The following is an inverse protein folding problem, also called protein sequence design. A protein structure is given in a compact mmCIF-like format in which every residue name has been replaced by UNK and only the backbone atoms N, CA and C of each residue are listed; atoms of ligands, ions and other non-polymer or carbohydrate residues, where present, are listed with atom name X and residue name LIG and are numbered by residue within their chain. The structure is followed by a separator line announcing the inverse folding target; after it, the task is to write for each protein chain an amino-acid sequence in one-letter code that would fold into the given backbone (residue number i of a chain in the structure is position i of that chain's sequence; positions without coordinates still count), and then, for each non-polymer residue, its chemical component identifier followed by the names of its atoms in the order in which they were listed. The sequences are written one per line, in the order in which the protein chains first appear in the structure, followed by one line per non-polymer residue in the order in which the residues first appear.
data_IF_188628334733
#
_entry.id   IF_188628334733
#
_cell.length_a   1.000
_cell.length_b   1.000
_cell.length_c   1.000
_cell.angle_alpha   90.00
_cell.angle_beta   90.00
_cell.angle_gamma   90.00
#
_symmetry.space_group_name_H-M   'P 1'
#
loop_
_entity.id
_entity.type
_entity.pdbx_description
1 polymer ?
#
# COMPACT_ATOMS: atom_id res chain seq x y z
N UNK A 1 -21.59 0.85 -31.50
CA UNK A 1 -20.89 0.96 -30.47
C UNK A 1 -19.35 1.85 -31.09
N UNK A 2 -19.17 3.38 -31.00
CA UNK A 2 -18.08 4.07 -31.54
C UNK A 2 -17.18 3.90 -30.83
N UNK A 3 -16.13 3.72 -31.31
CA UNK A 3 -14.74 3.87 -30.69
C UNK A 3 -14.67 5.50 -29.94
N UNK A 4 -15.03 6.15 -28.68
CA UNK A 4 -14.38 6.95 -28.29
C UNK A 4 -12.98 7.08 -28.20
N UNK A 5 -12.36 8.05 -29.23
CA UNK A 5 -11.18 8.38 -29.14
C UNK A 5 -10.80 8.79 -27.41
N UNK A 6 -9.94 7.48 -26.98
CA UNK A 6 -9.39 8.05 -25.09
C UNK A 6 -8.33 8.75 -25.17
N UNK A 7 -9.17 10.09 -24.61
CA UNK A 7 -7.99 10.69 -24.24
C UNK A 7 -7.16 9.89 -23.24
N UNK A 8 -5.85 10.12 -23.11
CA UNK A 8 -5.06 9.52 -22.48
C UNK A 8 -5.34 10.05 -21.20
N UNK A 9 -5.86 9.04 -20.12
CA UNK A 9 -6.41 8.64 -18.27
C UNK A 9 -5.27 8.93 -17.79
N UNK A 10 -4.98 9.75 -17.22
CA UNK A 10 -3.72 10.26 -16.03
C UNK A 10 -3.84 8.89 -15.05
N UNK A 11 -2.84 8.46 -15.06
CA UNK A 11 -2.31 7.58 -14.28
C UNK A 11 -1.23 7.43 -12.66
N UNK A 12 -1.42 6.32 -11.98
CA UNK A 12 -0.11 6.40 -10.97
C UNK A 12 0.40 5.24 -10.76
N UNK A 13 1.54 5.57 -10.41
CA UNK A 13 1.95 4.23 -10.20
C UNK A 13 2.68 4.32 -8.32
N UNK A 14 2.23 2.79 -7.87
CA UNK A 14 2.79 2.51 -6.59
C UNK A 14 3.89 1.28 -6.87
N UNK A 15 4.76 2.44 -6.32
CA UNK A 15 6.26 1.47 -5.92
C UNK A 15 6.63 1.24 -4.21
N UNK A 16 6.77 -0.63 -4.28
CA UNK A 16 6.98 -0.95 -3.35
C UNK A 16 9.04 -1.74 -3.25
N UNK A 17 9.74 -1.18 -2.12
CA UNK A 17 11.26 -1.20 -2.54
C UNK A 17 11.32 -2.18 -1.57
N UNK A 18 11.98 -3.46 -1.74
CA UNK A 18 13.00 -4.11 -0.70
C UNK A 18 13.98 -3.49 -0.22
N UNK A 19 13.98 -3.02 0.99
CA UNK A 19 15.53 -2.61 1.98
C UNK A 19 16.70 -3.59 1.58
N UNK A 20 16.33 -4.95 1.60
CA UNK A 20 17.58 -5.48 1.45
C UNK A 20 17.77 -6.15 0.31
N UNK A 21 17.21 -6.57 -0.67
CA UNK A 21 17.70 -6.98 -1.74
C UNK A 21 17.28 -5.62 -2.40
N UNK A 22 17.06 -4.91 -2.40
CA UNK A 22 16.59 -3.91 -3.65
C UNK A 22 15.70 -4.10 -4.54
N UNK A 23 14.91 -5.43 -4.71
CA UNK A 23 13.65 -5.73 -5.55
C UNK A 23 12.88 -4.50 -5.51
N UNK A 24 12.40 -4.15 -6.90
CA UNK A 24 11.19 -3.13 -6.90
C UNK A 24 9.99 -3.97 -7.44
N UNK A 25 9.16 -3.64 -6.65
CA UNK A 25 7.50 -4.32 -7.54
C UNK A 25 6.91 -2.99 -7.82
N UNK A 26 6.07 -2.89 -8.70
CA UNK A 26 5.76 -1.85 -9.47
C UNK A 26 4.29 -1.92 -9.79
N UNK A 27 2.92 -1.45 -9.37
CA UNK A 27 1.30 -1.60 -9.48
C UNK A 27 1.09 -0.24 -10.31
N UNK A 28 0.46 -0.27 -11.10
CA UNK A 28 -0.89 0.65 -11.76
C UNK A 28 -2.19 1.41 -10.61
N UNK A 29 -1.92 2.41 -10.13
CA UNK A 29 -3.18 2.58 -9.77
C UNK A 29 -4.11 4.04 -9.87
N UNK A 30 -5.08 3.88 -10.78
CA UNK A 30 -5.68 4.78 -11.47
C UNK A 30 -5.67 5.94 -11.00
N UNK A 31 -5.79 6.29 -9.35
CA UNK A 31 -5.51 7.47 -8.39
C UNK A 31 -4.78 7.74 -7.07
N UNK A 32 -4.65 8.62 -6.82
CA UNK A 32 -3.79 8.66 -5.06
C UNK A 32 -4.58 8.53 -3.92
N UNK A 33 -5.84 7.44 -4.58
CA UNK A 33 -6.68 7.32 -2.66
C UNK A 33 -6.52 6.42 -1.89
N UNK A 34 -6.25 6.64 -1.19
CA UNK A 34 -6.05 5.42 0.13
C UNK A 34 -6.54 4.08 -0.09
N UNK A 35 -8.06 4.04 -0.47
CA UNK A 35 -8.53 2.49 -1.34
C UNK A 35 -8.14 2.03 -3.04
N UNK A 36 -7.05 2.73 -3.31
CA UNK A 36 -6.57 2.27 -4.76
C UNK A 36 -5.04 1.75 -3.88
N UNK A 37 -4.78 2.58 -3.05
CA UNK A 37 -3.18 2.00 -2.60
C UNK A 37 -3.59 0.73 -1.82
N UNK A 38 -4.76 0.70 -1.12
CA UNK A 38 -4.74 -0.34 -0.31
C UNK A 38 -5.31 -1.76 -1.18
N UNK A 39 -5.61 -1.82 -2.48
CA UNK A 39 -6.06 -2.43 -3.29
C UNK A 39 -5.05 -3.06 -4.09
N UNK A 40 -4.07 -2.06 -4.23
CA UNK A 40 -2.36 -2.55 -4.90
C UNK A 40 -1.83 -3.35 -3.76
N UNK A 41 -1.94 -2.85 -2.28
CA UNK A 41 -1.43 -3.20 -1.38
C UNK A 41 -1.65 -4.92 -1.21
N UNK A 42 -2.62 -5.32 -1.40
CA UNK A 42 -3.47 -6.41 -1.23
C UNK A 42 -2.69 -7.36 -2.34
N UNK A 43 -2.46 -6.84 -3.41
CA UNK A 43 -2.17 -7.74 -4.50
C UNK A 43 -0.33 -7.91 -4.29
N UNK A 44 0.01 -6.85 -3.85
CA UNK A 44 1.38 -7.03 -3.70
C UNK A 44 1.88 -8.05 -2.38
N UNK A 45 1.15 -7.83 -1.16
CA UNK A 45 0.82 -9.05 0.31
C UNK A 45 0.95 -10.17 -0.65
N UNK A 46 -0.35 -10.38 -1.42
CA UNK A 46 -0.41 -11.79 -1.97
C UNK A 46 0.61 -12.33 -2.92
N UNK A 47 1.30 -11.78 -3.66
CA UNK A 47 2.62 -12.25 -4.35
C UNK A 47 3.41 -12.16 -3.79
N UNK A 48 3.96 -11.52 -2.74
CA UNK A 48 5.40 -11.25 -1.68
C UNK A 48 5.14 -11.55 0.16
N UNK A 49 3.99 -11.70 0.57
CA UNK A 49 3.49 -11.95 1.90
C UNK A 49 3.97 -10.26 2.52
N UNK A 50 3.44 -10.63 3.43
CA UNK A 50 3.08 -9.31 4.79
C UNK A 50 4.33 -9.03 5.09
N UNK A 51 5.36 -7.79 4.71
CA UNK A 51 5.86 -7.27 5.23
C UNK A 51 5.91 -6.98 6.85
N UNK A 52 7.26 -7.03 7.26
CA UNK A 52 7.32 -7.24 8.82
C UNK A 52 7.55 -5.46 9.13
N UNK A 53 8.38 -4.81 7.91
CA UNK A 53 8.56 -3.30 8.75
C UNK A 53 7.98 -2.67 6.82
N UNK A 54 7.20 -1.89 7.49
CA UNK A 54 7.02 -0.51 6.08
C UNK A 54 7.64 0.82 6.45
N UNK A 55 7.73 1.19 5.52
CA UNK A 55 8.62 2.86 5.24
C UNK A 55 7.18 3.75 4.40
N UNK A 56 6.74 4.74 4.94
CA UNK A 56 6.48 5.71 3.89
C UNK A 56 6.30 6.62 4.18
N UNK A 57 6.32 7.98 3.02
CA UNK A 57 6.31 9.36 3.20
C UNK A 57 4.72 9.62 4.00
N UNK A 58 4.97 10.78 4.17
CA UNK A 58 3.91 11.12 5.23
C UNK A 58 2.30 11.75 4.21
N UNK A 59 2.36 10.80 2.69
CA UNK A 59 1.05 11.56 2.65
C UNK A 59 -0.10 10.95 2.97
N UNK A 60 -1.45 11.47 3.05
CA UNK A 60 -2.25 11.25 3.28
C UNK A 60 -3.32 10.23 3.02
N UNK A 61 -3.17 9.61 1.91
CA UNK A 61 -3.24 8.36 1.31
C UNK A 61 -2.19 7.33 2.02
N UNK A 62 -1.50 7.51 2.39
CA UNK A 62 -0.97 5.86 3.21
C UNK A 62 -1.15 6.24 4.81
N UNK A 63 -1.29 7.05 5.76
CA UNK A 63 -2.07 7.83 6.64
C UNK A 63 -3.40 6.70 6.70
N UNK A 64 -4.27 7.05 5.94
CA UNK A 64 -5.70 6.67 6.08
C UNK A 64 -5.36 5.33 5.63
N UNK A 65 -4.91 4.77 4.94
CA UNK A 65 -4.89 3.18 4.66
C UNK A 65 -4.10 2.61 6.00
N UNK A 66 -3.02 3.09 6.54
CA UNK A 66 -2.19 2.53 8.00
C UNK A 66 -3.25 2.31 8.74
N UNK A 67 -4.39 3.29 9.28
CA UNK A 67 -5.10 3.32 10.12
C UNK A 67 -6.13 2.13 9.82
N UNK A 68 -6.64 2.39 8.31
CA UNK A 68 -7.82 0.98 7.89
C UNK A 68 -6.69 -0.13 8.72
N UNK A 69 -5.40 -0.80 8.05
CA UNK A 69 -4.51 -1.80 8.13
C UNK A 69 -4.26 -2.17 9.89
N UNK A 70 -4.29 -1.08 10.57
CA UNK A 70 -4.10 -1.24 11.28
C UNK A 70 -5.32 -1.64 12.59
N UNK A 71 -6.38 -0.99 12.17
CA UNK A 71 -8.19 -1.25 12.72
C UNK A 71 -8.36 -2.71 12.21
N UNK A 72 -7.81 -3.10 11.05
CA UNK A 72 -8.05 -4.39 10.47
C UNK A 72 -7.44 -5.67 11.51
N UNK A 73 -6.06 -5.06 11.56
CA UNK A 73 -5.40 -5.93 12.51
C UNK A 73 -5.51 -6.03 13.57
N UNK A 74 -6.23 -5.10 14.41
CA UNK A 74 -6.70 -5.33 16.04
C UNK A 74 -8.10 -6.19 16.14
N UNK A 75 -8.16 -6.71 14.87
CA UNK A 75 -9.77 -8.01 15.15
C UNK A 75 -9.53 -8.48 15.79
N UNK A 76 -9.95 -9.32 16.78
CA UNK A 76 -9.75 -11.00 17.45
C UNK A 76 -9.25 -11.69 16.83
N UNK A 77 -10.52 -12.15 15.74
CA UNK A 77 -10.52 -13.21 15.16
C UNK A 77 -9.02 -12.84 14.11
N UNK A 78 -8.56 -12.10 13.53
CA UNK A 78 -7.44 -11.75 13.20
C UNK A 78 -5.79 -12.06 14.08
N UNK A 79 -6.59 -11.32 15.36
CA UNK A 79 -5.04 -11.54 16.36
C UNK A 79 -4.96 -12.54 16.58
N UNK A 80 -6.23 -13.76 16.69
CA UNK A 80 -5.74 -15.08 17.12
C UNK A 80 -5.53 -16.29 16.02
N UNK A 81 -5.65 -15.37 14.75
CA UNK A 81 -5.14 -16.42 13.36
C UNK A 81 -3.54 -16.26 12.91
N UNK A 82 -3.49 -14.85 13.17
CA UNK A 82 -2.28 -14.15 12.11
C UNK A 82 -1.61 -13.04 13.30
N UNK A 83 -1.61 -13.88 14.33
CA UNK A 83 -0.32 -12.94 15.21
C UNK A 83 0.79 -12.73 14.54
N UNK A 84 1.48 -13.29 14.11
CA UNK A 84 2.90 -13.46 13.70
C UNK A 84 3.12 -12.62 12.44
N UNK A 85 2.02 -11.99 11.72
CA UNK A 85 2.05 -11.43 10.76
C UNK A 85 2.08 -9.72 10.96
N UNK A 86 1.76 -9.34 11.92
CA UNK A 86 1.93 -7.79 12.81
C UNK A 86 2.73 -6.93 11.49
N UNK A 87 2.62 -5.94 10.39
CA UNK A 87 2.76 -4.79 9.82
C UNK A 87 3.35 -3.70 11.24
N UNK A 88 4.93 -3.46 11.38
CA UNK A 88 5.21 -2.08 11.56
C UNK A 88 5.74 -1.77 10.76
N UNK A 89 4.29 -0.41 10.53
CA UNK A 89 4.52 1.13 9.49
C UNK A 89 5.09 2.25 10.01
N UNK A 90 5.94 2.67 9.61
CA UNK A 90 6.62 3.86 9.80
C UNK A 90 6.60 4.85 9.24
N UNK A 91 6.18 6.18 9.29
CA UNK A 91 6.05 7.04 8.24
C UNK A 91 7.52 8.36 8.57
N UNK A 92 8.21 8.61 7.28
CA UNK A 92 8.67 9.85 7.75
C UNK A 92 8.63 10.70 8.53
N UNK A 93 9.66 12.04 8.62
CA UNK A 93 9.80 13.24 9.06
C UNK A 93 8.46 14.05 8.11
N UNK A 94 8.20 15.07 9.07
CA UNK A 94 7.61 15.66 8.49
C UNK A 94 8.16 16.89 7.52
N UNK A 95 8.20 17.31 6.29
CA UNK A 95 9.22 17.72 5.38
C UNK A 95 10.47 17.01 5.03
N UNK A 96 10.54 15.99 5.23
CA UNK A 96 11.91 15.07 4.88
C UNK A 96 11.60 15.13 2.99
N UNK A 97 12.88 15.38 2.61
CA UNK A 97 12.65 15.60 0.94
C UNK A 97 12.09 15.02 0.23
#
# INVERSE_FOLDING_TARGET
MTPKDKCPSKVWICLYTCCLTRAVHIDIVPNLSAYAFIRCFRRFIACRGMPHFMISDNEKAFKAAAKVIKELMSQDYIQQHLTSLGTNWRFNLERAP
#
